data_IF_758991813144
#
_entry.id   IF_758991813144
#
_cell.length_a   1.000
_cell.length_b   1.000
_cell.length_c   1.000
_cell.angle_alpha   90.00
_cell.angle_beta   90.00
_cell.angle_gamma   90.00
#
_symmetry.space_group_name_H-M   'P 1'
#
loop_
_entity.id
_entity.type
_entity.pdbx_description
1 polymer ?
#
# COMPACT_ATOMS: atom_id res chain seq x y z
N UNK A 1 2.13 11.16 -15.88
CA UNK A 1 3.06 10.81 -14.59
C UNK A 1 2.30 9.62 -13.82
N UNK A 2 3.17 8.67 -13.46
CA UNK A 2 2.43 7.18 -13.10
C UNK A 2 1.96 7.90 -11.54
N UNK A 3 1.16 7.20 -11.26
CA UNK A 3 -0.19 7.32 -9.80
C UNK A 3 1.13 7.20 -8.46
N UNK A 4 1.84 5.91 -8.89
CA UNK A 4 2.58 5.34 -7.96
C UNK A 4 4.01 6.81 -7.35
N UNK A 5 3.92 7.12 -8.43
CA UNK A 5 5.26 8.56 -8.52
C UNK A 5 4.88 9.47 -7.63
N UNK A 6 3.63 9.93 -7.90
CA UNK A 6 3.12 11.27 -8.02
C UNK A 6 2.26 10.83 -6.30
N UNK A 7 1.93 9.58 -5.68
CA UNK A 7 1.99 9.14 -3.93
C UNK A 7 3.56 9.45 -3.31
N UNK A 8 4.80 8.90 -4.32
CA UNK A 8 5.76 9.37 -3.78
C UNK A 8 6.37 10.70 -3.39
N UNK A 9 5.73 11.47 -4.26
CA UNK A 9 6.30 13.27 -4.28
C UNK A 9 5.31 14.10 -3.25
N UNK A 10 4.12 13.11 -3.38
CA UNK A 10 3.43 13.63 -2.23
C UNK A 10 3.71 12.87 -0.45
N UNK A 11 4.02 11.88 -0.60
CA UNK A 11 4.65 11.75 1.01
C UNK A 11 5.91 12.75 1.36
N UNK A 12 6.89 12.64 0.41
CA UNK A 12 7.98 13.36 0.30
C UNK A 12 7.65 14.85 0.51
N UNK A 13 6.30 15.69 0.41
CA UNK A 13 6.23 16.89 0.68
C UNK A 13 5.62 16.95 1.95
N UNK A 14 5.22 16.39 2.52
CA UNK A 14 4.41 16.40 3.89
C UNK A 14 5.53 15.81 5.02
N UNK A 15 6.08 14.99 4.47
CA UNK A 15 6.93 14.35 5.76
C UNK A 15 8.23 14.79 5.57
N UNK A 16 8.90 15.63 6.41
CA UNK A 16 10.62 16.43 6.12
C UNK A 16 11.42 15.37 6.67
N UNK A 17 12.69 14.95 6.20
CA UNK A 17 13.77 14.00 6.64
C UNK A 17 13.53 13.39 5.66
N UNK A 18 14.63 11.69 5.71
CA UNK A 18 14.98 10.60 4.68
C UNK A 18 14.13 10.08 4.40
N UNK A 19 13.46 9.53 3.43
CA UNK A 19 12.40 8.82 3.24
C UNK A 19 12.52 7.28 4.48
N UNK A 20 14.02 6.86 4.03
CA UNK A 20 14.26 5.64 5.18
C UNK A 20 13.86 5.73 6.60
N UNK A 21 13.92 7.39 7.17
CA UNK A 21 13.12 7.39 8.49
C UNK A 21 11.84 7.54 8.71
N UNK A 22 11.00 7.95 7.85
CA UNK A 22 9.32 8.33 8.37
C UNK A 22 8.82 7.20 7.24
N UNK A 23 9.68 6.56 6.28
CA UNK A 23 8.81 5.75 6.01
C UNK A 23 9.79 4.08 4.98
N UNK A 24 10.55 3.50 6.31
CA UNK A 24 11.39 2.33 5.81
C UNK A 24 11.07 1.58 5.03
N UNK A 25 9.55 0.88 5.00
CA UNK A 25 8.81 0.07 3.83
C UNK A 25 8.96 0.60 2.72
N UNK A 26 8.38 1.58 2.67
CA UNK A 26 8.42 2.36 0.99
C UNK A 26 10.17 2.40 0.29
N UNK A 27 11.07 3.12 0.92
CA UNK A 27 12.38 2.85 0.85
C UNK A 27 12.94 1.29 0.37
N UNK A 28 12.44 0.34 1.02
CA UNK A 28 12.75 -1.03 0.79
C UNK A 28 12.05 -1.28 -0.32
N UNK A 29 10.93 -1.03 -1.00
CA UNK A 29 10.10 -1.27 -1.98
C UNK A 29 11.37 -0.51 -3.17
N UNK A 30 11.53 0.43 -2.69
CA UNK A 30 12.34 1.11 -4.31
C UNK A 30 13.92 0.42 -4.16
N UNK A 31 14.39 -0.59 -3.72
CA UNK A 31 15.47 -1.09 -3.95
C UNK A 31 14.86 -2.53 -5.01
N UNK A 32 13.88 -2.77 -5.34
CA UNK A 32 13.22 -3.66 -5.91
C UNK A 32 13.69 -3.70 -7.41
N UNK A 33 14.14 -4.15 -8.62
CA UNK A 33 14.83 -4.25 -9.68
C UNK A 33 13.53 -3.84 -10.76
N UNK A 34 12.52 -4.46 -10.64
CA UNK A 34 11.35 -4.62 -11.47
C UNK A 34 10.00 -3.97 -10.97
N UNK A 35 9.07 -3.40 -11.50
CA UNK A 35 7.80 -3.02 -11.65
C UNK A 35 6.50 -3.89 -11.37
N UNK A 36 6.82 -5.41 -11.93
CA UNK A 36 6.23 -6.24 -12.26
C UNK A 36 6.51 -6.95 -10.43
N UNK A 37 7.19 -7.25 -10.18
CA UNK A 37 8.04 -7.39 -9.23
C UNK A 37 6.91 -6.68 -7.89
N UNK A 38 7.75 -5.52 -8.21
CA UNK A 38 6.98 -4.79 -7.11
C UNK A 38 5.12 -4.77 -6.81
N UNK A 39 4.89 -4.53 -8.12
CA UNK A 39 3.13 -5.00 -8.20
C UNK A 39 2.75 -6.17 -7.67
N UNK A 40 3.22 -7.22 -7.83
CA UNK A 40 3.09 -8.92 -7.41
C UNK A 40 3.04 -8.93 -5.86
N UNK A 41 4.14 -8.15 -5.52
CA UNK A 41 4.61 -8.39 -4.48
C UNK A 41 3.91 -7.02 -2.69
N UNK A 42 3.28 -5.80 -3.58
CA UNK A 42 2.14 -4.82 -2.88
C UNK A 42 0.75 -5.91 -2.94
N UNK A 43 0.36 -6.60 -3.83
CA UNK A 43 -0.96 -7.20 -3.58
C UNK A 43 -0.93 -7.91 -3.06
N UNK A 44 0.04 -8.80 -2.78
CA UNK A 44 0.30 -9.90 -1.41
C UNK A 44 -0.09 -9.04 -0.21
N UNK A 45 1.07 -7.84 -0.34
CA UNK A 45 0.99 -7.59 1.06
C UNK A 45 -0.51 -7.08 1.12
N UNK A 46 -1.12 -6.03 0.33
CA UNK A 46 -2.36 -5.74 0.78
C UNK A 46 -3.26 -6.88 0.73
N UNK A 47 -3.21 -7.99 0.58
CA UNK A 47 -4.49 -9.04 1.29
C UNK A 47 -3.63 -9.43 2.73
N UNK A 48 -2.35 -9.67 3.07
CA UNK A 48 -2.30 -9.56 4.26
C UNK A 48 -2.55 -8.77 5.38
N UNK A 49 -2.12 -7.31 5.21
CA UNK A 49 -2.09 -6.37 6.04
C UNK A 49 -3.64 -5.64 6.19
N UNK A 50 -4.47 -5.63 4.88
CA UNK A 50 -5.78 -4.99 4.93
C UNK A 50 -6.96 -5.63 5.14
N UNK A 51 -6.43 -6.77 4.09
CA UNK A 51 -8.13 -7.88 3.44
C UNK A 51 -8.48 -8.65 4.67
N UNK A 52 -6.90 -9.21 5.56
CA UNK A 52 -7.09 -10.11 6.58
C UNK A 52 -7.26 -9.40 8.17
N UNK A 53 -7.13 -8.07 7.96
CA UNK A 53 -6.91 -7.16 9.33
C UNK A 53 -8.43 -7.14 9.51
N UNK A 54 -8.59 -7.91 10.48
CA UNK A 54 -9.88 -8.07 11.23
C UNK A 54 -10.30 -6.65 11.64
N UNK A 55 -9.39 -5.53 12.44
CA UNK A 55 -10.02 -4.23 12.74
C UNK A 55 -10.32 -3.12 11.39
N UNK A 56 -10.15 -3.61 9.97
CA UNK A 56 -10.17 -2.89 9.08
C UNK A 56 -11.12 -4.01 8.36
N UNK A 57 -11.17 -4.56 8.50
CA UNK A 57 -12.23 -5.70 7.65
C UNK A 57 -13.80 -5.28 8.40
N UNK A 58 -13.89 -5.46 9.53
CA UNK A 58 -15.18 -5.18 10.28
C UNK A 58 -15.82 -4.07 10.03
N UNK A 59 -15.04 -2.87 9.22
CA UNK A 59 -16.03 -1.66 8.88
C UNK A 59 -16.37 -1.90 7.39
N UNK A 60 -15.76 -3.29 6.45
CA UNK A 60 -16.21 -3.63 5.64
C UNK A 60 -17.98 -3.98 4.91
N UNK A 61 -18.18 -3.05 4.27
CA UNK A 61 -20.02 -2.99 3.89
C UNK A 61 -20.18 -4.45 2.75
N UNK A 62 -21.22 -4.96 3.56
CA UNK A 62 -21.98 -5.87 2.58
C UNK A 62 -23.41 -5.63 2.73
N UNK A 63 -23.98 -6.01 1.41
CA UNK A 63 -25.32 -5.93 0.90
C UNK A 63 -25.49 -6.66 -0.09
N UNK A 64 -26.44 -5.78 -1.10
CA UNK A 64 -26.85 -7.00 -2.20
C UNK A 64 -25.81 -7.08 -3.23
N UNK A 65 -24.60 -6.15 -3.33
CA UNK A 65 -23.25 -6.75 -4.40
C UNK A 65 -22.44 -7.29 -4.26
N UNK A 66 -21.87 -7.40 -2.45
CA UNK A 66 -21.14 -8.20 -1.93
C UNK A 66 -21.68 -8.40 -0.75
N UNK A 67 -22.09 -9.45 -1.09
CA UNK A 67 -22.18 -10.96 0.11
C UNK A 67 -21.94 -10.93 1.23
N UNK A 68 -22.27 -11.37 2.57
CA UNK A 68 -21.56 -11.90 3.57
C UNK A 68 -21.74 -13.23 3.59
N UNK A 69 -22.13 -14.21 2.62
CA UNK A 69 -22.08 -15.73 2.88
C UNK A 69 -20.89 -16.45 2.31
#
# INVERSE_FOLDING_TARGET
MSISLSCVSFVKKVKKGLLAEHSPLLDDISGVPTWNKVNNDMLKKYKAEVLEKVPIMQHFLFGGLIKWD
#
